data_IF_888146075615
#
_entry.id   IF_888146075615
#
_cell.length_a   1.000
_cell.length_b   1.000
_cell.length_c   1.000
_cell.angle_alpha   90.00
_cell.angle_beta   90.00
_cell.angle_gamma   90.00
#
_symmetry.space_group_name_H-M   'P 1'
#
loop_
_entity.id
_entity.type
_entity.pdbx_description
1 polymer ?
#
# COMPACT_ATOMS: atom_id res chain seq x y z
N UNK A 1 41.19 -17.06 5.92
CA UNK A 1 40.31 -16.17 6.26
C UNK A 1 39.79 -15.41 4.95
N UNK A 2 38.57 -15.88 4.73
CA UNK A 2 37.77 -15.24 3.48
C UNK A 2 38.14 -13.87 3.06
N UNK A 3 38.52 -13.41 2.78
CA UNK A 3 38.05 -11.56 2.34
C UNK A 3 36.65 -11.09 2.25
N UNK A 4 36.64 -10.05 3.04
CA UNK A 4 35.29 -9.46 3.27
C UNK A 4 34.84 -8.80 1.87
N UNK A 5 33.61 -8.85 1.77
CA UNK A 5 32.76 -7.92 0.61
C UNK A 5 32.98 -6.39 0.21
N UNK A 6 33.66 -6.25 0.76
CA UNK A 6 34.27 -4.56 1.14
C UNK A 6 35.08 -4.66 0.57
N UNK A 7 36.08 -5.05 0.95
CA UNK A 7 37.67 -5.08 0.74
C UNK A 7 37.90 -5.49 -0.29
N UNK A 8 36.99 -6.71 -1.40
CA UNK A 8 36.89 -7.22 -2.58
C UNK A 8 36.43 -5.94 -3.83
N UNK A 9 35.78 -5.30 -3.13
CA UNK A 9 34.79 -4.07 -3.86
C UNK A 9 35.62 -2.97 -3.87
N UNK A 10 36.41 -2.40 -2.55
CA UNK A 10 37.39 -1.61 -2.96
C UNK A 10 38.76 -1.84 -3.88
N UNK A 11 38.93 -3.33 -3.95
CA UNK A 11 39.73 -3.99 -4.78
C UNK A 11 39.62 -3.68 -6.45
N UNK A 12 38.39 -3.79 -6.29
CA UNK A 12 37.54 -3.56 -7.72
C UNK A 12 38.04 -2.39 -8.62
N UNK A 13 37.22 -1.58 -7.37
CA UNK A 13 37.35 0.02 -7.82
C UNK A 13 38.63 0.33 -7.68
N UNK A 14 40.21 -0.26 -7.72
CA UNK A 14 41.24 0.48 -7.57
C UNK A 14 41.42 1.61 -5.84
N UNK A 15 40.54 1.44 -5.39
CA UNK A 15 40.21 2.35 -4.05
C UNK A 15 41.60 1.51 -2.47
N UNK A 16 42.27 0.52 -3.06
CA UNK A 16 42.75 -0.13 -1.97
C UNK A 16 44.27 -0.02 -1.83
N UNK A 17 44.90 0.49 -0.62
CA UNK A 17 46.43 0.98 -0.62
C UNK A 17 47.16 -0.10 -1.03
N UNK A 18 48.03 0.40 -1.92
CA UNK A 18 48.83 -0.45 -2.27
C UNK A 18 49.21 -1.77 -1.48
N UNK A 19 49.97 -1.64 -0.21
CA UNK A 19 50.02 -3.29 0.88
C UNK A 19 49.06 -3.67 1.12
N UNK A 20 47.98 -3.51 0.75
CA UNK A 20 46.37 -4.28 1.25
C UNK A 20 46.41 -4.92 -0.03
N UNK A 21 46.30 -4.67 -0.44
CA UNK A 21 46.23 -4.77 -2.47
C UNK A 21 47.15 -6.18 -2.58
N UNK A 22 48.56 -5.93 -2.28
CA UNK A 22 49.36 -7.15 -2.15
C UNK A 22 49.03 -7.98 -1.22
N UNK A 23 48.57 -7.73 -0.50
CA UNK A 23 47.68 -9.11 0.61
C UNK A 23 46.86 -9.49 0.26
N UNK A 24 45.92 -8.93 -0.16
CA UNK A 24 45.01 -9.29 -0.90
C UNK A 24 45.10 -10.32 -2.17
N UNK A 25 45.71 -9.83 -2.92
CA UNK A 25 46.35 -10.23 -4.25
C UNK A 25 47.10 -11.78 -3.69
N UNK A 26 47.39 -12.08 -2.76
CA UNK A 26 47.65 -13.35 -2.38
C UNK A 26 47.05 -14.45 -1.77
N UNK A 27 45.79 -13.43 -1.02
CA UNK A 27 44.96 -14.28 -0.64
C UNK A 27 44.18 -14.74 -2.13
N UNK A 28 43.97 -14.35 -2.94
CA UNK A 28 43.51 -14.38 -4.02
C UNK A 28 43.55 -15.40 -5.21
N UNK A 29 45.04 -15.35 -4.66
CA UNK A 29 45.97 -16.56 -5.39
C UNK A 29 45.62 -17.65 -5.08
N UNK A 30 45.37 -17.85 -3.57
CA UNK A 30 45.49 -18.99 -2.70
C UNK A 30 43.87 -19.90 -2.72
N UNK A 31 42.96 -18.76 -3.36
CA UNK A 31 41.34 -18.98 -3.33
C UNK A 31 40.79 -18.64 -4.54
N UNK A 32 40.53 -19.79 -4.93
CA UNK A 32 39.42 -19.84 -6.54
C UNK A 32 38.32 -19.33 -6.11
N UNK A 33 37.50 -19.46 -4.66
CA UNK A 33 35.91 -18.80 -4.73
C UNK A 33 36.11 -17.14 -4.52
N UNK A 34 37.00 -16.95 -4.25
CA UNK A 34 37.75 -15.32 -4.13
C UNK A 34 38.18 -14.63 -5.21
N UNK A 35 38.15 -15.41 -6.12
CA UNK A 35 38.47 -14.79 -7.16
C UNK A 35 38.07 -14.78 -8.24
N UNK A 36 36.46 -15.60 -8.16
CA UNK A 36 35.37 -15.77 -9.12
C UNK A 36 34.33 -14.65 -8.65
N UNK A 37 34.49 -14.01 -7.50
CA UNK A 37 33.85 -13.11 -6.99
C UNK A 37 34.45 -11.82 -7.00
N UNK A 38 35.72 -11.44 -7.33
CA UNK A 38 36.35 -10.44 -8.03
C UNK A 38 35.63 -10.70 -9.19
N UNK A 39 35.89 -12.05 -9.90
CA UNK A 39 35.36 -11.62 -11.10
C UNK A 39 33.77 -11.42 -11.40
N UNK A 40 32.55 -11.58 -11.02
CA UNK A 40 31.44 -11.38 -10.58
C UNK A 40 31.54 -9.72 -10.75
N UNK A 41 32.39 -9.23 -9.44
CA UNK A 41 32.21 -7.68 -9.66
C UNK A 41 32.44 -6.85 -10.16
N UNK A 42 33.59 -7.27 -11.11
CA UNK A 42 34.10 -6.76 -12.19
C UNK A 42 33.08 -7.18 -13.25
N UNK A 43 32.42 -7.61 -13.49
CA UNK A 43 32.07 -8.19 -14.60
C UNK A 43 29.81 -7.06 -14.09
N UNK A 44 30.03 -6.59 -12.91
CA UNK A 44 28.99 -5.86 -12.62
C UNK A 44 29.47 -4.52 -12.88
N UNK A 45 31.04 -3.60 -12.95
CA UNK A 45 31.31 -2.44 -13.67
C UNK A 45 30.68 -1.90 -14.53
N UNK A 46 29.98 -1.36 -14.80
CA UNK A 46 29.48 -0.78 -15.83
C UNK A 46 30.18 0.57 -16.52
N UNK A 47 30.58 0.49 -17.71
CA UNK A 47 31.51 1.87 -17.89
C UNK A 47 30.29 3.32 -17.79
N UNK A 48 29.72 3.26 -16.80
CA UNK A 48 28.87 4.56 -16.79
C UNK A 48 29.81 5.60 -17.21
N UNK A 49 30.72 6.16 -16.63
CA UNK A 49 31.67 6.87 -16.92
C UNK A 49 31.77 7.41 -18.33
N UNK A 50 32.10 6.43 -19.54
CA UNK A 50 32.43 7.07 -20.66
C UNK A 50 30.91 7.01 -21.10
N UNK A 51 29.82 6.10 -20.94
CA UNK A 51 28.46 6.50 -21.52
C UNK A 51 28.30 7.94 -20.80
N UNK A 52 28.75 8.91 -20.55
CA UNK A 52 28.60 10.02 -19.55
C UNK A 52 29.61 11.16 -20.33
N UNK A 53 30.35 10.75 -20.77
CA UNK A 53 31.60 11.46 -21.27
C UNK A 53 30.91 12.50 -22.53
N UNK A 54 30.38 11.92 -23.55
CA UNK A 54 30.13 12.71 -24.19
C UNK A 54 28.53 13.50 -24.12
N UNK A 55 28.10 13.38 -22.91
CA UNK A 55 26.34 14.50 -22.52
C UNK A 55 27.03 14.93 -21.74
N UNK A 56 26.45 16.49 -22.33
CA UNK A 56 26.68 17.67 -21.64
C UNK A 56 25.32 18.06 -20.58
N UNK A 57 25.81 17.14 -19.30
CA UNK A 57 24.93 17.91 -18.61
C UNK A 57 25.43 18.78 -17.44
N UNK A 58 24.06 19.73 -17.15
CA UNK A 58 24.51 20.72 -16.18
C UNK A 58 25.87 20.19 -15.01
N UNK A 59 26.31 21.40 -14.15
CA UNK A 59 27.41 21.30 -13.19
C UNK A 59 26.18 21.04 -12.07
N UNK A 60 26.95 20.06 -11.05
CA UNK A 60 25.97 19.29 -10.14
C UNK A 60 25.76 21.03 -8.80
N UNK A 61 24.80 20.94 -8.65
CA UNK A 61 24.42 22.41 -8.05
C UNK A 61 25.31 22.51 -6.68
N UNK A 62 25.62 23.36 -6.22
CA UNK A 62 26.68 23.58 -4.98
C UNK A 62 26.05 22.92 -3.44
N UNK A 63 24.27 23.03 -3.55
CA UNK A 63 23.19 22.19 -2.47
C UNK A 63 23.21 21.33 -2.84
N UNK A 64 23.11 20.71 -3.39
CA UNK A 64 22.78 18.88 -4.05
C UNK A 64 24.46 18.52 -3.05
N UNK A 65 25.58 18.61 -3.18
CA UNK A 65 26.97 18.86 -2.94
C UNK A 65 27.00 19.03 -1.44
N UNK A 66 26.80 19.21 -1.01
CA UNK A 66 26.51 19.52 0.95
C UNK A 66 25.60 18.81 1.25
N UNK A 67 24.26 18.49 0.66
CA UNK A 67 23.30 17.63 0.98
C UNK A 67 24.09 16.37 1.26
N UNK A 68 24.58 15.99 -0.15
CA UNK A 68 25.06 14.63 -0.02
C UNK A 68 26.14 14.19 0.90
N UNK A 69 27.07 15.44 1.21
CA UNK A 69 27.72 14.93 2.06
C UNK A 69 27.34 14.98 3.62
N UNK A 70 26.75 16.01 3.74
CA UNK A 70 25.99 15.71 5.06
C UNK A 70 25.06 14.21 5.45
N UNK A 71 24.44 13.59 4.45
CA UNK A 71 23.99 12.51 4.15
C UNK A 71 25.40 11.19 4.60
N UNK A 72 26.20 11.62 3.66
CA UNK A 72 27.48 10.67 4.15
C UNK A 72 28.30 10.91 5.45
N UNK A 73 27.90 12.24 6.41
CA UNK A 73 28.66 12.63 7.50
C UNK A 73 28.00 11.88 8.35
N UNK A 74 26.79 12.22 8.70
CA UNK A 74 25.77 11.65 9.26
C UNK A 74 25.72 9.75 9.14
N UNK A 75 25.45 9.37 8.56
CA UNK A 75 26.09 7.91 8.04
C UNK A 75 27.12 7.12 8.78
N UNK A 76 28.20 7.79 8.82
CA UNK A 76 29.63 7.71 9.80
C UNK A 76 29.76 8.03 10.99
N UNK A 77 28.48 8.47 11.62
CA UNK A 77 28.55 9.12 13.02
C UNK A 77 27.61 8.06 13.58
N UNK A 78 26.39 7.24 12.75
CA UNK A 78 25.72 5.97 13.20
C UNK A 78 26.47 5.19 13.07
N UNK A 79 27.57 4.62 13.00
CA UNK A 79 28.40 3.34 12.57
C UNK A 79 28.73 3.45 14.17
N UNK A 80 28.52 2.21 14.43
CA UNK A 80 28.92 1.78 16.16
C UNK A 80 30.87 1.70 15.92
N UNK A 81 31.22 1.96 16.48
CA UNK A 81 32.48 1.83 16.83
C UNK A 81 33.38 0.39 16.83
N UNK A 82 34.85 0.31 16.42
CA UNK A 82 35.33 -0.97 15.98
C UNK A 82 35.17 -2.08 16.94
N UNK A 83 34.26 -2.85 16.87
CA UNK A 83 33.65 -4.33 17.63
C UNK A 83 34.46 -5.32 16.09
N UNK A 84 35.23 -5.42 16.70
CA UNK A 84 35.77 -7.03 15.61
C UNK A 84 34.82 -7.51 15.95
N UNK A 85 34.59 -9.11 15.35
CA UNK A 85 33.55 -9.92 14.89
C UNK A 85 32.31 -10.24 14.58
N UNK A 86 31.73 -10.20 13.52
CA UNK A 86 30.74 -11.48 13.18
C UNK A 86 29.89 -10.66 12.29
N UNK A 87 29.74 -10.81 10.86
CA UNK A 87 28.28 -10.85 9.84
C UNK A 87 28.07 -9.28 9.86
N UNK A 88 28.62 -8.99 8.71
CA UNK A 88 27.68 -7.37 8.35
C UNK A 88 26.64 -7.91 7.56
N UNK A 89 25.27 -7.45 7.88
CA UNK A 89 24.33 -7.67 7.30
C UNK A 89 24.07 -7.17 6.02
N UNK A 90 23.52 -7.87 4.52
CA UNK A 90 23.61 -7.08 3.46
C UNK A 90 22.83 -5.69 3.47
N UNK A 91 23.05 -5.20 2.50
CA UNK A 91 21.44 -4.15 2.02
C UNK A 91 20.79 -4.73 2.15
N UNK A 92 20.16 -6.07 1.83
CA UNK A 92 18.89 -6.74 0.92
C UNK A 92 18.51 -7.56 2.51
N UNK A 93 19.04 -7.57 3.69
CA UNK A 93 18.52 -8.78 4.70
C UNK A 93 17.56 -7.53 5.74
N UNK A 94 16.24 -9.00 5.46
CA UNK A 94 14.94 -8.65 6.03
C UNK A 94 15.38 -8.21 7.72
N UNK A 95 15.83 -7.00 8.03
CA UNK A 95 15.68 -6.09 9.04
C UNK A 95 14.21 -5.60 8.89
N UNK A 96 13.67 -6.58 9.86
CA UNK A 96 12.24 -6.04 10.44
C UNK A 96 12.87 -4.66 11.64
N UNK A 97 12.91 -3.52 10.55
CA UNK A 97 13.19 -1.97 11.05
C UNK A 97 11.55 -1.21 11.84
N UNK A 98 11.53 -1.92 13.34
CA UNK A 98 10.68 -0.93 13.81
C UNK A 98 10.75 0.13 13.68
N UNK A 99 9.64 1.14 12.80
CA UNK A 99 9.47 2.52 12.52
C UNK A 99 10.13 3.51 13.38
N UNK A 100 11.32 4.03 13.24
CA UNK A 100 12.10 5.16 13.59
C UNK A 100 10.79 6.33 13.67
N UNK A 101 10.41 6.38 15.47
CA UNK A 101 9.78 7.75 16.29
C UNK A 101 10.62 8.64 15.88
N UNK A 102 9.75 9.43 15.16
CA UNK A 102 10.27 10.89 15.00
C UNK A 102 10.22 11.86 16.16
N UNK A 103 11.08 12.07 17.44
CA UNK A 103 10.63 12.86 18.43
C UNK A 103 11.30 14.19 17.85
N UNK A 104 10.85 15.22 17.43
CA UNK A 104 11.52 16.33 16.54
C UNK A 104 11.15 17.36 18.44
N UNK A 105 12.01 16.94 19.29
CA UNK A 105 12.35 18.34 20.45
C UNK A 105 12.62 19.57 19.57
N UNK A 106 12.01 20.19 19.13
CA UNK A 106 12.71 21.90 18.47
C UNK A 106 12.11 22.44 20.24
N UNK A 107 12.86 23.08 21.24
CA UNK A 107 12.47 24.05 22.21
C UNK A 107 12.70 25.40 21.21
N UNK A 108 11.42 25.61 20.60
CA UNK A 108 11.36 27.13 20.19
C UNK A 108 11.49 28.13 21.28
N UNK A 109 12.23 29.38 21.73
CA UNK A 109 12.05 29.95 22.96
C UNK A 109 11.17 31.34 22.34
N UNK A 110 9.67 30.99 23.08
CA UNK A 110 9.22 32.49 22.71
C UNK A 110 9.26 33.39 23.30
N UNK A 111 9.99 34.41 22.47
CA UNK A 111 9.43 35.81 23.32
C UNK A 111 8.71 36.29 23.35
N UNK A 112 8.37 37.02 24.73
CA UNK A 112 7.40 37.38 24.96
C UNK A 112 6.54 38.73 23.98
N UNK A 113 5.39 38.88 23.20
CA UNK A 113 4.76 39.60 23.60
C UNK A 113 3.30 39.58 23.88
N UNK A 114 3.17 40.33 24.52
CA UNK A 114 1.49 39.79 25.32
C UNK A 114 0.67 40.84 24.49
N UNK A 115 -0.86 40.28 24.76
CA UNK A 115 -1.70 41.35 24.35
C UNK A 115 -2.44 41.20 22.83
N UNK A 116 -3.99 41.42 22.93
CA UNK A 116 -4.28 41.04 21.57
C UNK A 116 -4.87 39.42 21.16
N UNK A 117 -5.31 39.22 21.60
CA UNK A 117 -6.76 38.46 21.61
C UNK A 117 -7.84 37.21 22.90
N UNK A 118 -7.91 38.20 23.29
CA UNK A 118 -9.21 38.03 24.60
C UNK A 118 -10.47 38.95 23.63
N UNK A 119 -10.89 37.19 22.88
CA UNK A 119 -12.52 38.01 22.50
C UNK A 119 -12.91 36.50 21.23
N UNK A 120 -13.76 36.10 21.61
CA UNK A 120 -14.32 34.45 21.03
C UNK A 120 -14.09 33.12 21.85
N UNK A 121 -14.38 33.12 22.81
CA UNK A 121 -14.45 31.78 23.74
C UNK A 121 -15.45 31.18 24.07
N UNK A 122 -16.90 31.67 23.89
CA UNK A 122 -18.40 31.60 24.56
C UNK A 122 -19.05 31.41 23.64
N UNK A 123 -18.72 30.32 22.51
CA UNK A 123 -20.33 30.26 21.93
C UNK A 123 -19.85 29.10 21.12
N UNK A 124 -20.69 27.62 21.45
CA UNK A 124 -19.89 26.42 20.89
C UNK A 124 -20.02 25.21 22.14
N UNK A 125 -20.41 25.93 23.44
CA UNK A 125 -20.50 24.70 24.47
C UNK A 125 -21.89 24.50 25.69
N UNK A 126 -23.26 24.74 24.65
CA UNK A 126 -24.30 24.88 25.43
C UNK A 126 -25.71 24.11 24.69
N UNK A 127 -25.13 22.82 24.00
CA UNK A 127 -26.15 22.28 22.80
C UNK A 127 -25.55 20.94 23.43
N UNK A 128 -25.73 20.11 24.39
CA UNK A 128 -25.31 18.65 24.71
C UNK A 128 -25.39 18.12 25.89
N UNK A 129 -26.35 19.24 27.10
CA UNK A 129 -26.50 19.07 28.11
C UNK A 129 -27.95 19.00 29.06
N UNK A 130 -28.51 18.80 28.50
CA UNK A 130 -30.25 19.15 28.29
C UNK A 130 -31.56 18.54 27.56
N UNK A 131 -31.79 17.71 27.57
CA UNK A 131 -32.53 16.40 27.41
C UNK A 131 -33.04 14.99 27.93
N UNK A 132 -32.34 15.04 29.12
CA UNK A 132 -32.57 13.73 30.06
C UNK A 132 -32.74 14.75 31.49
N UNK A 133 -33.82 15.90 32.13
CA UNK A 133 -34.43 15.46 33.57
C UNK A 133 -35.82 16.38 33.15
N UNK A 134 -36.80 15.90 34.08
CA UNK A 134 -38.09 16.23 34.00
C UNK A 134 -39.50 16.22 33.24
N UNK A 135 -39.86 15.49 33.69
CA UNK A 135 -41.66 15.89 33.15
C UNK A 135 -42.33 16.03 34.38
N UNK A 136 -43.39 16.22 34.02
CA UNK A 136 -44.55 16.98 34.45
C UNK A 136 -45.03 18.45 35.03
N UNK A 137 -46.45 18.57 34.18
CA UNK A 137 -47.26 19.53 34.95
C UNK A 137 -46.86 20.75 34.36
N UNK A 138 -48.09 21.78 33.95
CA UNK A 138 -49.40 21.75 34.25
C UNK A 138 -50.20 22.61 33.15
N UNK A 139 -51.32 22.62 32.65
CA UNK A 139 -52.10 23.41 32.22
C UNK A 139 -51.48 24.15 30.95
N UNK A 140 -52.46 24.22 30.41
CA UNK A 140 -53.71 25.24 28.99
C UNK A 140 -52.91 26.79 28.26
N UNK A 141 -53.17 26.51 26.89
CA UNK A 141 -54.03 26.97 26.37
C UNK A 141 -53.79 26.98 24.80
N UNK A 142 -54.90 26.29 24.02
CA UNK A 142 -55.18 25.85 22.74
C UNK A 142 -55.71 27.51 21.47
N UNK A 143 -54.81 27.28 20.22
CA UNK A 143 -55.30 26.69 19.55
C UNK A 143 -54.90 25.88 18.02
N UNK A 144 -54.74 24.81 17.63
CA UNK A 144 -55.18 24.20 16.41
C UNK A 144 -54.60 24.96 15.07
N UNK A 145 -53.23 24.16 14.61
CA UNK A 145 -53.37 23.98 13.46
C UNK A 145 -53.19 22.22 12.82
N UNK A 146 -54.15 22.01 12.17
CA UNK A 146 -54.25 20.77 11.40
C UNK A 146 -53.07 20.52 10.65
N UNK A 147 -52.89 19.04 10.15
CA UNK A 147 -52.25 18.43 9.29
C UNK A 147 -50.91 18.30 8.60
N UNK A 148 -50.29 17.07 9.35
CA UNK A 148 -49.71 16.18 8.35
C UNK A 148 -48.45 16.31 8.41
N UNK A 149 -47.53 14.94 8.41
CA UNK A 149 -46.60 14.60 7.64
C UNK A 149 -45.21 15.08 8.25
N UNK A 150 -44.86 14.41 9.00
CA UNK A 150 -43.78 13.82 9.51
C UNK A 150 -43.18 12.95 8.06
N UNK A 151 -42.37 13.51 7.51
CA UNK A 151 -41.30 13.06 6.27
C UNK A 151 -40.24 13.65 6.40
N UNK A 152 -39.01 13.20 6.10
CA UNK A 152 -38.69 11.78 5.99
C UNK A 152 -36.75 12.49 6.14
N UNK A 153 -35.90 11.20 6.24
CA UNK A 153 -35.19 10.72 6.94
C UNK A 153 -34.10 12.13 5.15
N UNK A 154 -33.25 12.38 5.81
CA UNK A 154 -32.07 13.03 4.99
C UNK A 154 -31.19 11.50 4.67
N UNK A 155 -31.71 10.81 3.37
CA UNK A 155 -30.85 9.97 3.17
C UNK A 155 -29.53 10.43 2.90
N UNK A 156 -28.76 10.39 3.77
CA UNK A 156 -27.39 10.56 3.42
C UNK A 156 -26.69 8.96 2.98
N UNK A 157 -26.63 8.98 1.30
CA UNK A 157 -25.60 7.74 0.65
C UNK A 157 -24.99 7.64 1.50
N UNK A 158 -24.85 6.43 2.32
CA UNK A 158 -24.03 6.13 3.38
C UNK A 158 -22.52 6.46 2.82
N UNK A 159 -21.63 7.25 3.08
CA UNK A 159 -20.56 7.60 2.73
C UNK A 159 -19.80 5.79 2.57
N UNK A 160 -18.95 5.89 1.37
CA UNK A 160 -18.06 4.47 0.87
C UNK A 160 -17.26 3.85 2.28
N UNK A 161 -16.84 2.81 2.85
CA UNK A 161 -15.93 2.49 3.73
C UNK A 161 -14.62 3.28 3.21
N UNK A 162 -13.69 3.85 4.66
CA UNK A 162 -12.79 4.08 4.12
C UNK A 162 -11.75 4.05 3.33
N UNK A 163 -11.33 2.53 3.25
CA UNK A 163 -11.25 1.57 2.81
C UNK A 163 -10.78 1.00 1.47
N UNK A 164 -12.18 1.50 0.98
CA UNK A 164 -12.80 1.78 -0.31
C UNK A 164 -12.58 2.55 -0.90
N UNK A 165 -12.49 3.95 -0.63
CA UNK A 165 -11.76 5.26 -0.97
C UNK A 165 -10.05 5.40 -0.82
N UNK A 166 -9.44 4.84 -0.36
CA UNK A 166 -8.32 4.59 -0.22
C UNK A 166 -8.26 3.51 -1.51
N UNK A 167 -8.43 2.44 -1.70
CA UNK A 167 -8.12 1.20 -2.55
C UNK A 167 -8.83 2.16 -4.07
N UNK A 168 -9.77 3.18 -4.39
CA UNK A 168 -10.13 3.68 -5.45
C UNK A 168 -8.63 4.74 -5.72
N UNK A 169 -8.36 5.48 -4.65
CA UNK A 169 -7.34 6.40 -4.59
C UNK A 169 -5.87 5.77 -5.66
N UNK A 170 -5.60 4.32 -4.54
CA UNK A 170 -4.57 3.75 -5.32
C UNK A 170 -4.71 3.25 -6.57
N UNK A 171 -5.90 2.80 -6.93
CA UNK A 171 -5.94 2.35 -8.20
C UNK A 171 -6.14 3.36 -9.25
N UNK A 172 -6.08 4.72 -9.27
CA UNK A 172 -5.87 5.81 -9.84
C UNK A 172 -4.54 5.90 -10.66
N UNK A 173 -3.65 5.39 -9.54
CA UNK A 173 -2.14 5.40 -10.04
C UNK A 173 -1.72 4.40 -10.99
N UNK A 174 -2.59 3.10 -11.47
CA UNK A 174 -3.08 2.39 -12.02
C UNK A 174 -3.57 2.68 -14.03
N UNK A 175 -2.34 2.85 -14.84
CA UNK A 175 -2.69 2.56 -16.41
C UNK A 175 -2.59 1.85 -17.23
N UNK A 176 -3.01 1.62 -18.56
CA UNK A 176 -2.84 0.19 -19.15
C UNK A 176 -1.05 -0.13 -18.96
N UNK A 177 -0.30 1.26 -19.75
CA UNK A 177 1.12 0.86 -19.64
C UNK A 177 1.57 0.81 -18.55
N UNK A 178 0.96 1.09 -17.18
CA UNK A 178 1.77 0.34 -15.91
C UNK A 178 1.61 -0.94 -15.63
N UNK A 179 0.89 -1.56 -16.36
CA UNK A 179 0.45 -2.74 -16.30
C UNK A 179 0.88 -3.68 -17.74
N UNK A 180 1.01 -3.12 -19.19
CA UNK A 180 1.70 -3.21 -20.56
C UNK A 180 2.36 -4.50 -19.94
N UNK A 181 3.51 -4.59 -19.54
CA UNK A 181 4.97 -5.63 -19.08
C UNK A 181 4.38 -6.32 -17.76
N UNK A 182 3.51 -6.46 -16.85
CA UNK A 182 3.16 -7.29 -16.10
C UNK A 182 2.34 -8.59 -16.83
N UNK A 183 3.11 -9.60 -16.62
CA UNK A 183 2.45 -11.16 -17.11
C UNK A 183 1.98 -11.63 -15.80
N UNK A 184 0.87 -12.61 -15.78
CA UNK A 184 0.48 -13.14 -15.13
C UNK A 184 1.37 -14.24 -14.46
N UNK A 185 2.00 -14.15 -13.13
CA UNK A 185 3.10 -15.84 -12.79
C UNK A 185 2.15 -16.36 -11.95
N UNK A 186 1.72 -17.67 -12.59
CA UNK A 186 0.88 -18.58 -11.49
C UNK A 186 1.76 -19.21 -10.27
N UNK A 187 2.60 -19.53 -10.41
CA UNK A 187 3.38 -19.56 -9.08
C UNK A 187 3.58 -18.78 -8.24
N UNK A 188 4.01 -17.34 -8.37
CA UNK A 188 3.60 -16.59 -7.82
C UNK A 188 2.44 -16.06 -7.36
N UNK A 189 1.49 -16.05 -8.10
CA UNK A 189 -0.05 -15.71 -7.41
C UNK A 189 -0.17 -16.91 -6.23
N UNK A 190 0.00 -18.43 -6.83
CA UNK A 190 -0.32 -19.19 -5.72
C UNK A 190 0.30 -19.28 -4.15
N UNK A 191 1.29 -18.76 -4.50
CA UNK A 191 2.39 -18.55 -3.56
C UNK A 191 1.69 -17.29 -2.60
N UNK A 192 1.25 -16.09 -3.00
CA UNK A 192 0.58 -15.07 -2.69
C UNK A 192 -0.71 -15.40 -1.62
N UNK A 193 -1.64 -16.14 -2.81
CA UNK A 193 -2.79 -16.49 -2.20
C UNK A 193 -2.55 -17.78 -0.92
N UNK A 194 -1.59 -18.35 -0.75
CA UNK A 194 -1.17 -19.23 0.43
C UNK A 194 -0.83 -18.18 1.25
N UNK A 195 0.04 -17.21 1.25
CA UNK A 195 0.26 -16.40 2.39
C UNK A 195 -1.07 -15.72 2.88
N UNK A 196 -2.11 -14.83 2.21
CA UNK A 196 -3.24 -14.55 2.44
C UNK A 196 -4.05 -15.16 3.50
N UNK A 197 -4.38 -16.49 2.49
CA UNK A 197 -4.77 -17.56 3.71
C UNK A 197 -4.35 -17.69 4.93
N UNK A 198 -3.02 -18.42 4.88
CA UNK A 198 -2.38 -18.37 6.15
C UNK A 198 -2.22 -17.53 7.24
N UNK A 199 -1.84 -16.11 6.28
CA UNK A 199 -1.67 -15.10 7.76
C UNK A 199 -2.55 -14.18 7.81
N UNK A 200 -2.96 -13.89 7.05
CA UNK A 200 -4.97 -13.12 7.03
C UNK A 200 -6.30 -13.81 7.12
N UNK A 201 -5.84 -15.06 6.59
CA UNK A 201 -7.41 -15.94 7.57
C UNK A 201 -8.29 -15.54 6.30
N UNK A 202 -7.46 -15.01 5.03
CA UNK A 202 -8.84 -14.94 3.97
C UNK A 202 -8.53 -15.85 2.84
N UNK A 203 -9.72 -17.09 2.59
CA UNK A 203 -9.84 -18.01 1.88
C UNK A 203 -10.37 -17.57 0.41
N UNK A 204 -9.23 -17.10 -0.33
CA UNK A 204 -10.30 -16.21 -1.43
C UNK A 204 -9.50 -16.92 -3.16
N UNK A 205 -9.86 -16.97 -3.84
CA UNK A 205 -9.72 -17.79 -5.42
C UNK A 205 -10.16 -15.86 -6.44
N UNK A 206 -9.12 -16.33 -7.29
CA UNK A 206 -9.06 -15.40 -8.27
C UNK A 206 -9.99 -15.74 -9.34
N UNK A 207 -10.73 -14.92 -9.64
CA UNK A 207 -11.96 -15.01 -10.41
C UNK A 207 -11.59 -15.01 -12.11
N UNK A 208 -11.96 -16.08 -12.95
CA UNK A 208 -11.56 -15.76 -14.33
C UNK A 208 -12.92 -15.08 -15.14
N UNK A 209 -12.32 -14.03 -15.52
CA UNK A 209 -13.12 -13.21 -15.86
C UNK A 209 -12.58 -12.43 -17.66
N UNK A 210 -12.23 -13.54 -18.39
CA UNK A 210 -11.91 -13.76 -19.50
C UNK A 210 -13.45 -13.36 -20.16
N UNK A 211 -14.35 -14.39 -19.73
CA UNK A 211 -15.95 -14.02 -20.10
C UNK A 211 -16.19 -12.67 -20.31
N UNK A 212 -15.40 -11.63 -19.65
CA UNK A 212 -15.88 -10.05 -19.56
C UNK A 212 -14.97 -9.38 -20.26
N UNK A 213 -14.18 -10.02 -20.92
CA UNK A 213 -12.51 -9.08 -21.66
C UNK A 213 -11.73 -8.98 -20.65
N UNK A 214 -12.00 -9.50 -19.65
CA UNK A 214 -10.51 -8.96 -18.70
C UNK A 214 -9.45 -10.42 -18.49
N UNK A 215 -8.39 -9.65 -18.24
CA UNK A 215 -7.00 -10.15 -18.55
C UNK A 215 -6.76 -10.47 -17.17
N UNK A 216 -6.44 -11.31 -16.45
CA UNK A 216 -5.87 -11.02 -15.18
C UNK A 216 -4.59 -10.79 -15.08
N UNK A 217 -4.06 -10.00 -14.40
CA UNK A 217 -2.60 -9.47 -14.86
C UNK A 217 -1.75 -9.99 -13.28
N UNK A 218 -2.41 -10.06 -12.45
CA UNK A 218 -1.25 -10.71 -10.69
C UNK A 218 -2.93 -9.98 -9.68
N UNK A 219 -2.31 -10.80 -7.90
CA UNK A 219 -2.92 -10.61 -7.05
C UNK A 219 -1.64 -10.61 -6.49
N UNK A 220 -1.93 -8.84 -5.13
CA UNK A 220 -1.04 -8.56 -3.96
C UNK A 220 -1.92 -8.42 -3.24
N UNK A 221 -1.16 -8.42 -1.74
CA UNK A 221 -1.45 -7.91 -0.73
C UNK A 221 -1.32 -6.48 -0.50
N UNK A 222 -1.90 -5.84 0.42
CA UNK A 222 -1.62 -4.18 0.31
C UNK A 222 -1.73 -4.18 2.01
N UNK A 223 -1.68 -3.14 2.52
CA UNK A 223 -2.39 -3.12 3.96
C UNK A 223 -3.04 -1.52 4.04
N UNK A 224 -3.89 -1.71 4.84
CA UNK A 224 -4.40 -0.16 5.13
C UNK A 224 -4.69 -0.25 6.21
N UNK A 225 -4.28 0.44 7.73
CA UNK A 225 -4.27 1.07 8.94
C UNK A 225 -3.91 -0.36 9.68
N UNK A 226 -2.94 -1.34 8.97
CA UNK A 226 -2.45 -2.38 9.94
C UNK A 226 -3.53 -3.73 9.55
N UNK A 227 -4.35 -3.49 8.47
CA UNK A 227 -5.07 -4.10 8.18
C UNK A 227 -4.90 -4.87 6.98
N UNK A 228 -4.95 -6.23 6.46
CA UNK A 228 -4.33 -6.65 4.81
C UNK A 228 -5.65 -6.39 3.91
N UNK A 229 -5.40 -6.03 2.89
CA UNK A 229 -6.10 -6.05 1.73
C UNK A 229 -5.72 -6.28 0.42
N UNK A 230 -6.56 -6.97 -0.03
CA UNK A 230 -5.83 -7.77 -1.25
C UNK A 230 -6.28 -7.09 -2.42
N UNK A 231 -5.80 -7.03 -3.48
CA UNK A 231 -6.14 -6.21 -4.68
C UNK A 231 -5.41 -7.49 -5.86
N UNK A 232 -6.69 -7.36 -6.73
CA UNK A 232 -6.24 -8.49 -7.86
C UNK A 232 -7.00 -7.55 -9.19
N UNK A 233 -5.86 -7.34 -9.94
CA UNK A 233 -5.81 -6.79 -11.08
C UNK A 233 -5.78 -7.59 -12.35
N UNK A 234 -7.29 -6.68 -13.18
CA UNK A 234 -7.28 -7.06 -14.39
C UNK A 234 -7.16 -5.80 -15.46
N UNK A 235 -7.04 -6.29 -16.76
CA UNK A 235 -6.24 -5.49 -18.01
C UNK A 235 -7.56 -5.96 -18.90
N UNK A 236 -8.58 -4.99 -19.45
CA UNK A 236 -9.10 -5.52 -20.33
C UNK A 236 -8.63 -5.19 -22.10
N UNK A 237 -9.21 -5.55 -22.41
CA UNK A 237 -8.80 -5.47 -24.20
C UNK A 237 -8.50 -3.87 -24.67
N UNK A 238 -9.18 -2.83 -24.47
CA UNK A 238 -9.49 -1.56 -24.88
C UNK A 238 -9.77 -0.85 -23.02
N UNK A 239 -9.21 -0.11 -22.90
CA UNK A 239 -9.31 1.14 -21.59
C UNK A 239 -8.50 1.30 -20.19
N UNK A 240 -8.80 1.06 -18.75
CA UNK A 240 -8.26 1.40 -18.13
C UNK A 240 -8.65 -0.13 -17.28
N UNK A 241 -7.31 -0.18 -16.30
CA UNK A 241 -7.54 -1.48 -15.23
C UNK A 241 -8.30 -1.05 -14.65
N UNK A 242 -9.03 -2.23 -13.90
CA UNK A 242 -10.15 -3.03 -13.53
C UNK A 242 -9.52 -3.87 -12.42
N UNK A 243 -10.07 -3.34 -10.89
CA UNK A 243 -9.07 -3.94 -9.73
C UNK A 243 -10.60 -4.52 -8.76
N UNK A 244 -10.36 -5.58 -8.54
CA UNK A 244 -11.11 -6.77 -7.15
C UNK A 244 -10.30 -6.47 -6.19
N UNK A 245 -11.02 -5.31 -5.13
CA UNK A 245 -10.31 -5.29 -3.62
C UNK A 245 -10.85 -6.07 -2.71
N UNK A 246 -10.63 -6.80 -1.85
CA UNK A 246 -10.59 -7.71 -0.62
C UNK A 246 -10.69 -7.47 0.58
N UNK A 247 -11.36 -6.85 1.79
CA UNK A 247 -10.92 -7.00 3.09
C UNK A 247 -11.99 -7.63 4.22
N UNK A 248 -11.39 -7.75 5.02
CA UNK A 248 -12.49 -8.59 6.30
C UNK A 248 -12.87 -7.54 6.63
N UNK A 249 -14.73 -7.51 7.23
CA UNK A 249 -15.77 -6.49 7.69
C UNK A 249 -16.31 -7.57 8.46
N UNK A 250 -16.53 -6.64 9.50
CA UNK A 250 -17.48 -7.20 10.41
C UNK A 250 -19.03 -7.19 10.17
N UNK A 251 -19.18 -6.17 9.82
CA UNK A 251 -21.04 -5.62 9.14
C UNK A 251 -21.54 -7.07 8.25
N UNK A 252 -22.59 -7.11 8.44
CA UNK A 252 -23.77 -8.10 7.57
C UNK A 252 -23.59 -8.30 6.45
N UNK A 253 -23.54 -8.86 5.31
CA UNK A 253 -23.91 -9.21 4.15
C UNK A 253 -24.91 -7.78 3.58
N UNK A 254 -24.22 -8.09 2.34
CA UNK A 254 -24.78 -6.19 1.12
C UNK A 254 -25.24 -6.85 0.02
N UNK A 255 -25.87 -6.55 -0.40
CA UNK A 255 -25.59 -6.69 -1.94
C UNK A 255 -25.06 -5.68 -2.90
N UNK A 256 -24.49 -5.55 -3.76
CA UNK A 256 -23.72 -4.44 -4.72
C UNK A 256 -24.57 -3.42 -4.63
N UNK A 257 -23.85 -2.05 -4.13
CA UNK A 257 -24.26 -0.86 -4.64
C UNK A 257 -23.22 -0.31 -5.80
N UNK A 258 -23.99 0.11 -6.40
CA UNK A 258 -23.30 1.07 -7.42
C UNK A 258 -22.39 2.30 -6.33
N UNK A 259 -21.41 3.09 -6.62
CA UNK A 259 -20.46 3.97 -6.14
C UNK A 259 -20.14 4.95 -7.09
N UNK A 260 -19.89 6.25 -6.75
CA UNK A 260 -18.47 6.95 -7.49
C UNK A 260 -17.82 7.71 -6.44
N UNK A 261 -16.29 7.00 -6.35
CA UNK A 261 -15.26 7.39 -5.58
C UNK A 261 -14.13 7.38 -6.01
N UNK A 262 -13.84 9.12 -5.77
CA UNK A 262 -12.57 9.57 -6.69
C UNK A 262 -12.71 9.36 -7.63
N UNK A 263 -13.63 9.88 -8.34
CA UNK A 263 -14.51 9.79 -9.79
C UNK A 263 -13.64 8.53 -10.64
N UNK A 264 -13.75 7.24 -9.91
CA UNK A 264 -13.82 6.03 -10.20
C UNK A 264 -15.11 5.37 -9.82
N UNK A 265 -15.74 4.63 -10.90
CA UNK A 265 -16.73 4.00 -10.59
C UNK A 265 -16.21 2.23 -9.98
N UNK A 266 -16.90 2.25 -8.72
CA UNK A 266 -16.81 1.77 -7.40
C UNK A 266 -18.36 0.73 -7.25
N UNK A 267 -18.14 -0.98 -7.60
CA UNK A 267 -19.23 -1.58 -6.92
C UNK A 267 -19.15 -2.25 -5.68
N UNK A 268 -19.57 -1.88 -4.69
CA UNK A 268 -19.62 -2.71 -3.48
C UNK A 268 -20.20 -3.48 -2.65
N UNK A 269 -19.58 -5.02 -2.36
CA UNK A 269 -21.14 -5.69 -1.93
C UNK A 269 -19.98 -6.68 -0.58
N UNK A 270 -20.75 -7.11 0.52
CA UNK A 270 -20.24 -8.03 1.36
C UNK A 270 -20.82 -9.28 1.59
N UNK A 271 -20.45 -10.39 1.93
CA UNK A 271 -20.61 -11.72 1.99
C UNK A 271 -19.30 -12.52 2.88
N UNK A 272 -20.19 -12.85 3.57
CA UNK A 272 -19.39 -14.23 4.43
C UNK A 272 -18.20 -13.63 5.19
N UNK A 273 -18.48 -12.52 5.94
CA UNK A 273 -17.43 -11.06 6.66
C UNK A 273 -16.07 -10.67 5.69
N UNK A 274 -16.43 -10.47 4.13
CA UNK A 274 -15.84 -10.53 3.24
C UNK A 274 -16.57 -8.76 2.87
N UNK A 275 -15.67 -7.93 2.92
CA UNK A 275 -15.79 -6.19 2.24
C UNK A 275 -15.12 -6.70 0.59
N UNK A 276 -15.71 -6.27 -0.15
CA UNK A 276 -15.58 -6.30 -1.84
C UNK A 276 -15.91 -5.03 -2.40
N UNK A 277 -14.99 -4.77 -3.14
CA UNK A 277 -15.05 -3.25 -4.13
C UNK A 277 -14.50 -3.36 -5.72
N UNK A 278 -14.91 -3.69 -6.52
CA UNK A 278 -14.89 -3.72 -7.68
C UNK A 278 -14.97 -2.53 -8.39
N UNK A 279 -13.19 -2.15 -8.44
CA UNK A 279 -13.29 -0.38 -9.04
C UNK A 279 -12.97 -0.35 -10.99
N UNK A 280 -13.58 0.49 -11.02
CA UNK A 280 -13.09 0.99 -12.47
C UNK A 280 -13.22 2.11 -13.22
N UNK A 281 -12.95 2.23 -14.25
CA UNK A 281 -13.18 3.77 -14.72
C UNK A 281 -14.63 3.82 -14.84
N UNK A 282 -15.08 5.21 -14.32
CA UNK A 282 -16.18 5.52 -14.82
C UNK A 282 -17.05 5.68 -16.15
N UNK A 283 -18.35 5.23 -16.16
CA UNK A 283 -19.04 5.39 -17.69
C UNK A 283 -19.02 3.54 -17.79
N UNK A 284 -18.06 3.05 -16.71
CA UNK A 284 -18.14 1.19 -17.33
C UNK A 284 -19.00 0.74 -16.58
N UNK A 285 -20.49 0.58 -17.78
CA UNK A 285 -21.66 -0.42 -17.62
C UNK A 285 -21.72 -1.71 -17.50
N UNK A 286 -20.53 -2.22 -18.01
CA UNK A 286 -20.25 -3.64 -17.60
C UNK A 286 -20.27 -4.04 -15.94
N UNK A 287 -19.47 -2.92 -15.24
CA UNK A 287 -19.11 -3.12 -14.49
C UNK A 287 -19.86 -3.91 -13.32
N UNK A 288 -21.40 -3.03 -13.29
CA UNK A 288 -22.29 -3.30 -12.40
C UNK A 288 -22.69 -4.76 -12.78
N UNK A 289 -22.96 -4.87 -13.92
CA UNK A 289 -22.87 -6.80 -14.19
C UNK A 289 -22.29 -7.81 -13.42
N UNK A 290 -20.97 -7.43 -13.96
CA UNK A 290 -19.81 -8.40 -13.34
C UNK A 290 -19.65 -8.60 -11.93
N UNK A 291 -20.19 -7.04 -10.88
CA UNK A 291 -20.06 -6.87 -9.91
C UNK A 291 -21.49 -8.21 -9.30
N UNK A 292 -22.26 -8.17 -10.00
CA UNK A 292 -23.48 -9.03 -9.57
C UNK A 292 -23.11 -10.44 -9.59
N UNK A 293 -22.73 -10.87 -10.70
CA UNK A 293 -22.12 -12.13 -11.36
C UNK A 293 -21.02 -12.67 -9.96
N UNK A 294 -20.05 -11.77 -9.66
CA UNK A 294 -19.21 -11.98 -8.47
C UNK A 294 -19.91 -12.33 -7.21
N UNK A 295 -20.95 -11.25 -7.52
CA UNK A 295 -21.38 -11.72 -5.56
C UNK A 295 -22.28 -12.58 -5.83
N UNK A 296 -22.90 -13.30 -6.54
CA UNK A 296 -23.79 -14.68 -6.78
C UNK A 296 -22.77 -15.93 -6.25
N UNK A 297 -21.81 -15.93 -7.13
CA UNK A 297 -20.94 -17.28 -6.84
C UNK A 297 -20.64 -17.80 -8.40
N UNK A 298 -20.77 -17.38 -9.42
CA UNK A 298 -20.97 -17.85 -10.66
C UNK A 298 -19.74 -17.94 -11.42
N UNK A 299 -18.36 -16.84 -10.87
CA UNK A 299 -17.02 -17.04 -11.46
C UNK A 299 -16.16 -18.22 -11.50
N UNK A 300 -15.86 -19.00 -12.30
CA UNK A 300 -15.27 -20.08 -12.44
C UNK A 300 -13.90 -19.37 -11.84
N UNK A 301 -12.81 -20.11 -11.14
CA UNK A 301 -11.63 -19.63 -10.73
C UNK A 301 -10.66 -19.88 -11.35
N UNK A 302 -9.32 -19.22 -11.52
CA UNK A 302 -8.01 -19.05 -12.29
C UNK A 302 -7.19 -19.88 -11.02
N UNK A 303 -7.15 -19.89 -9.91
CA UNK A 303 -6.14 -19.72 -9.14
C UNK A 303 -6.91 -19.81 -7.58
N UNK A 304 -6.49 -20.96 -6.80
CA UNK A 304 -7.34 -21.04 -5.37
C UNK A 304 -8.78 -21.77 -5.54
N UNK A 305 -8.63 -22.48 -4.12
CA UNK A 305 -10.24 -22.70 -3.55
C UNK A 305 -10.84 -22.11 -4.18
N UNK A 306 -12.58 -22.41 -4.66
CA UNK A 306 -13.21 -21.35 -4.50
C UNK A 306 -14.65 -21.44 -4.00
N UNK A 307 -14.33 -21.88 -2.82
CA UNK A 307 -15.22 -22.07 -1.28
C UNK A 307 -15.74 -20.54 -1.19
N UNK A 308 -14.90 -19.75 -1.23
CA UNK A 308 -16.21 -18.52 -1.09
C UNK A 308 -17.23 -17.84 -1.73
N UNK A 309 -17.31 -19.42 -3.03
CA UNK A 309 -18.26 -18.37 -4.03
C UNK A 309 -19.07 -19.85 -3.96
N UNK A 310 -19.26 -21.19 -3.32
CA UNK A 310 -19.51 -21.98 -3.46
C UNK A 310 -20.27 -22.38 -2.14
N UNK A 311 -21.08 -22.21 -1.40
CA UNK A 311 -22.06 -23.04 -0.58
C UNK A 311 -22.95 -22.20 -0.22
N UNK A 312 -24.66 -22.96 -0.08
CA UNK A 312 -24.78 -23.89 -0.15
C UNK A 312 -26.15 -23.84 -1.12
N UNK A 313 -26.72 -24.81 -2.40
CA UNK A 313 -27.90 -25.35 -2.54
C UNK A 313 -27.73 -26.38 -2.73
N UNK A 314 -27.47 -26.84 -1.42
CA UNK A 314 -27.94 -28.45 -1.32
C UNK A 314 -28.18 -28.56 0.30
N UNK A 315 -29.61 -28.26 0.65
CA UNK A 315 -29.92 -28.64 1.91
C UNK A 315 -31.52 -28.02 2.65
N UNK A 316 -32.32 -28.21 1.69
CA UNK A 316 -34.00 -27.64 2.11
C UNK A 316 -34.40 -28.62 1.51
N UNK A 317 -35.06 -30.05 1.61
CA UNK A 317 -36.35 -29.95 2.03
C UNK A 317 -37.64 -30.44 0.35
#
# INVERSE_FOLDING_TARGET
>A
MTPDDIELLAYVDGKLPAPERAALERLLAASPDAALRVKRLEASSLPYAEAFAYQRLPPVPPSLARMIDGIAQAARLDTPGPAHSGRGAGANDDRNIGAPVWHATARVRRTAAAGWLAAAFFAGALACGFALRFGYDDARLVPHQEGAQASAQVSADPAAAPWVEAAAHYQQLYSRETLANVEADAALSQTTLDKIRQDDRLAIGIPDLRAYGLTFKRVQRLQFHGRPLVQIVYLPAQGNPVALCLMHEAQADAMPADRTVASMAVVTWRRAHIGYALIGASGDAALNRLARSLAQGDAASLFGAAEGLRTLVASSS
#
